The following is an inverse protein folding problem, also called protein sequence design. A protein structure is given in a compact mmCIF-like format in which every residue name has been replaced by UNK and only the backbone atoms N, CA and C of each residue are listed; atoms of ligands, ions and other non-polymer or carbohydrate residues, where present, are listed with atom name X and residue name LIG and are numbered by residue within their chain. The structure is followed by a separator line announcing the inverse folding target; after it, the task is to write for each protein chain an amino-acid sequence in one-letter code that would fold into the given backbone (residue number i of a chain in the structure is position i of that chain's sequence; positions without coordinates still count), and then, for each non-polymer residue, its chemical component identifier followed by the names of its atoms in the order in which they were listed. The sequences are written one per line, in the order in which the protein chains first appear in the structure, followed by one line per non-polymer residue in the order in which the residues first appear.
data_IF_829486855204
#
_entry.id   IF_829486855204
#
_cell.length_a   1.000
_cell.length_b   1.000
_cell.length_c   1.000
_cell.angle_alpha   90.00
_cell.angle_beta   90.00
_cell.angle_gamma   90.00
#
_symmetry.space_group_name_H-M   'P 1'
#
loop_
_entity.id
_entity.type
_entity.pdbx_description
1 polymer ?
#
# COMPACT_ATOMS: atom_id res chain seq x y z
N UNK A 1 -12.77 -10.76 -53.34
CA UNK A 1 -13.72 -10.51 -51.89
C UNK A 1 -14.16 -9.81 -51.15
N UNK A 2 -14.84 -8.65 -50.82
CA UNK A 2 -15.03 -7.85 -50.26
C UNK A 2 -16.22 -7.71 -49.77
N UNK A 3 -16.82 -7.07 -48.14
CA UNK A 3 -17.61 -6.92 -47.35
C UNK A 3 -17.68 -6.55 -46.62
N UNK A 4 -17.17 -5.23 -45.86
CA UNK A 4 -18.26 -3.97 -45.47
C UNK A 4 -18.84 -4.32 -44.52
N UNK A 5 -18.20 -3.49 -42.97
CA UNK A 5 -18.96 -2.85 -41.78
C UNK A 5 -20.59 -2.46 -42.11
N UNK A 6 -21.29 -2.95 -41.06
CA UNK A 6 -22.77 -2.33 -41.68
C UNK A 6 -22.64 -2.12 -39.40
N UNK A 7 -23.21 0.03 -39.16
CA UNK A 7 -23.26 0.21 -38.09
C UNK A 7 -24.89 -0.13 -38.39
N UNK A 8 -26.02 -0.19 -37.20
CA UNK A 8 -27.00 0.16 -36.98
C UNK A 8 -27.34 0.81 -35.65
N UNK A 9 -27.59 1.94 -36.28
CA UNK A 9 -28.21 2.58 -34.70
C UNK A 9 -29.95 2.68 -34.62
N UNK A 10 -30.27 1.94 -33.95
CA UNK A 10 -32.02 2.34 -33.40
C UNK A 10 -32.89 2.80 -32.17
N UNK A 11 -32.64 4.63 -32.44
CA UNK A 11 -33.94 4.79 -31.57
C UNK A 11 -35.13 4.12 -31.51
N UNK A 12 -35.78 3.40 -30.57
CA UNK A 12 -37.09 3.84 -30.20
C UNK A 12 -37.54 4.17 -29.06
N UNK A 13 -38.24 5.01 -28.31
CA UNK A 13 -38.89 5.72 -27.36
C UNK A 13 -40.34 5.02 -27.51
N UNK A 14 -40.53 4.19 -26.21
CA UNK A 14 -42.24 4.49 -26.09
C UNK A 14 -42.88 4.47 -25.23
N UNK A 15 -43.87 4.81 -24.99
CA UNK A 15 -44.65 5.85 -24.07
C UNK A 15 -44.92 4.69 -22.34
N UNK A 16 -45.50 5.93 -21.41
CA UNK A 16 -46.18 5.43 -20.48
C UNK A 16 -47.39 4.44 -20.57
N UNK A 17 -47.80 3.82 -19.21
CA UNK A 17 -48.97 3.25 -18.88
C UNK A 17 -48.88 2.35 -17.77
N UNK A 18 -50.01 2.91 -16.75
CA UNK A 18 -50.48 2.18 -14.93
C UNK A 18 -51.17 1.41 -14.96
N UNK A 19 -51.53 1.35 -13.80
CA UNK A 19 -52.14 0.73 -12.96
C UNK A 19 -52.33 -0.99 -12.94
N UNK A 20 -53.03 -1.24 -11.17
CA UNK A 20 -53.71 -2.11 -10.99
C UNK A 20 -53.00 -3.67 -10.21
N UNK A 21 -53.34 -3.28 -9.01
CA UNK A 21 -53.73 -4.23 -7.36
C UNK A 21 -53.78 -5.43 -7.49
N UNK A 22 -53.61 -6.55 -6.80
CA UNK A 22 -54.44 -7.31 -5.85
C UNK A 22 -53.84 -6.97 -4.50
N UNK A 23 -55.05 -6.97 -3.55
CA UNK A 23 -54.95 -7.65 -2.27
C UNK A 23 -56.00 -8.88 -2.56
N UNK A 24 -55.89 -9.64 -1.16
CA UNK A 24 -57.12 -10.59 -0.25
C UNK A 24 -55.99 -12.19 -0.09
N UNK A 25 -56.85 -12.69 1.22
CA UNK A 25 -57.71 -12.24 2.49
C UNK A 25 -56.91 -13.22 3.33
N UNK A 26 -57.78 -13.03 4.48
CA UNK A 26 -58.36 -14.68 6.03
C UNK A 26 -57.55 -15.09 6.43
N UNK A 27 -58.26 -15.38 7.58
CA UNK A 27 -59.27 -15.03 8.43
C UNK A 27 -58.71 -15.55 9.75
N UNK A 28 -59.23 -15.12 11.17
CA UNK A 28 -59.90 -16.13 11.96
C UNK A 28 -60.63 -15.41 13.03
N UNK A 29 -62.23 -14.87 13.32
CA UNK A 29 -63.02 -14.89 14.17
C UNK A 29 -62.27 -14.30 16.11
N UNK A 30 -63.50 -13.49 15.96
CA UNK A 30 -63.49 -13.23 17.81
C UNK A 30 -64.09 -14.35 18.62
N UNK A 31 -63.21 -13.97 20.07
CA UNK A 31 -64.42 -14.21 20.77
C UNK A 31 -63.72 -13.78 22.23
N UNK A 32 -65.21 -13.26 23.09
CA UNK A 32 -64.78 -11.54 23.78
C UNK A 32 -63.84 -12.46 25.21
N UNK A 33 -63.51 -10.92 25.80
CA UNK A 33 -63.81 -10.40 26.94
C UNK A 33 -63.36 -11.27 28.37
N UNK A 34 -61.94 -11.29 29.05
CA UNK A 34 -61.67 -10.75 29.96
C UNK A 34 -61.03 -9.43 30.49
N UNK A 35 -61.43 -8.70 31.00
CA UNK A 35 -61.35 -7.14 32.10
C UNK A 35 -59.69 -7.20 32.52
N UNK A 36 -59.35 -5.81 33.25
CA UNK A 36 -58.17 -4.91 33.56
C UNK A 36 -57.00 -5.22 32.39
N UNK A 37 -57.08 -4.04 31.90
CA UNK A 37 -55.75 -3.73 31.71
C UNK A 37 -55.69 -2.02 31.04
N UNK A 38 -54.88 -1.42 32.10
CA UNK A 38 -54.10 -0.16 32.59
C UNK A 38 -54.29 0.45 30.84
N UNK A 39 -54.96 1.48 30.65
CA UNK A 39 -54.85 2.37 29.27
C UNK A 39 -54.15 3.39 29.23
N UNK A 40 -52.74 3.31 28.89
CA UNK A 40 -52.25 3.54 28.96
C UNK A 40 -52.20 4.64 27.94
N UNK A 41 -52.21 6.88 27.94
CA UNK A 41 -52.65 7.09 26.99
C UNK A 41 -51.84 7.01 25.67
N UNK A 42 -52.87 7.16 24.71
CA UNK A 42 -52.66 7.04 22.99
C UNK A 42 -51.54 8.09 22.60
N UNK A 43 -50.22 7.80 22.48
CA UNK A 43 -49.46 8.06 21.80
C UNK A 43 -49.68 8.56 20.02
N UNK A 44 -49.61 9.68 19.75
CA UNK A 44 -50.13 9.78 18.12
C UNK A 44 -49.27 8.83 17.34
N UNK A 45 -49.82 8.15 16.40
CA UNK A 45 -49.22 7.47 15.28
C UNK A 45 -48.67 8.41 14.06
N UNK A 46 -48.13 9.54 14.50
CA UNK A 46 -47.67 10.66 13.24
C UNK A 46 -45.87 9.83 13.03
N UNK A 47 -45.51 10.01 12.19
CA UNK A 47 -44.18 9.30 12.07
C UNK A 47 -43.50 11.01 12.62
N UNK A 48 -42.57 10.41 13.65
CA UNK A 48 -41.87 11.93 13.95
C UNK A 48 -41.26 12.27 12.84
N UNK A 49 -41.00 13.41 12.68
CA UNK A 49 -39.79 13.78 11.38
C UNK A 49 -38.38 13.21 11.41
N UNK A 50 -37.89 13.14 10.78
CA UNK A 50 -36.30 12.52 10.61
C UNK A 50 -35.67 13.81 11.31
N UNK A 51 -35.69 14.24 12.29
CA UNK A 51 -34.54 15.32 12.99
C UNK A 51 -33.64 14.16 13.56
N UNK A 52 -32.78 13.65 12.54
CA UNK A 52 -31.28 12.97 12.46
C UNK A 52 -31.02 14.40 13.51
N UNK A 53 -30.82 13.41 14.78
CA UNK A 53 -30.00 13.66 15.87
C UNK A 53 -28.63 14.22 15.25
N UNK A 54 -28.06 15.48 15.44
CA UNK A 54 -27.17 16.28 14.43
C UNK A 54 -25.88 15.92 15.38
N UNK A 55 -25.33 14.73 15.01
CA UNK A 55 -24.16 14.18 15.34
C UNK A 55 -22.98 16.30 14.96
N UNK A 56 -22.60 16.36 16.04
CA UNK A 56 -21.74 17.64 16.00
C UNK A 56 -20.84 17.26 14.60
N UNK A 57 -21.24 17.79 13.57
CA UNK A 57 -20.01 18.11 12.23
C UNK A 57 -18.87 19.00 12.91
N UNK A 58 -17.78 18.81 13.36
CA UNK A 58 -16.80 19.55 13.96
C UNK A 58 -17.00 20.57 12.72
N UNK A 59 -17.17 21.89 13.08
CA UNK A 59 -17.25 23.13 12.34
C UNK A 59 -15.84 23.23 11.53
N UNK A 60 -16.51 23.24 10.20
CA UNK A 60 -15.00 23.60 9.04
C UNK A 60 -14.37 24.39 9.85
N UNK A 61 -14.70 25.24 10.22
CA UNK A 61 -13.95 27.08 11.30
C UNK A 61 -13.13 26.17 11.85
N UNK A 62 -13.24 25.38 13.11
CA UNK A 62 -12.60 24.68 13.72
C UNK A 62 -11.41 23.67 13.58
N UNK A 63 -11.83 23.33 12.09
CA UNK A 63 -10.74 22.43 11.10
C UNK A 63 -9.32 23.41 10.66
N UNK A 64 -10.04 24.55 10.07
CA UNK A 64 -9.14 25.72 9.90
C UNK A 64 -8.39 25.87 10.75
N UNK A 65 -8.90 26.26 11.67
CA UNK A 65 -7.59 26.49 12.92
C UNK A 65 -7.21 25.35 13.52
N UNK A 66 -7.56 24.16 13.42
CA UNK A 66 -6.69 23.70 13.71
C UNK A 66 -5.58 23.00 12.84
N UNK A 67 -5.90 23.55 11.31
CA UNK A 67 -4.78 23.43 10.34
C UNK A 67 -3.39 24.29 10.48
N UNK A 68 -4.45 25.71 11.21
CA UNK A 68 -3.42 26.86 10.99
C UNK A 68 -2.36 26.79 12.34
N UNK A 69 -2.69 26.06 13.32
CA UNK A 69 -2.16 25.59 14.50
C UNK A 69 -0.99 24.48 14.08
N UNK A 70 -1.31 24.02 12.82
CA UNK A 70 0.29 22.69 12.71
C UNK A 70 0.62 23.73 11.67
N UNK A 71 0.01 24.10 10.61
CA UNK A 71 1.39 24.94 10.31
C UNK A 71 1.77 25.73 11.28
N UNK A 72 1.85 26.96 11.91
CA UNK A 72 2.37 27.60 12.87
C UNK A 72 3.66 26.66 13.73
N UNK A 73 2.80 25.31 14.02
CA UNK A 73 4.14 24.46 14.37
C UNK A 73 5.15 24.31 13.49
N UNK A 74 4.60 23.52 12.69
CA UNK A 74 5.78 23.13 11.09
C UNK A 74 6.60 24.24 10.76
N UNK A 75 5.99 25.79 10.70
CA UNK A 75 7.16 26.80 10.77
C UNK A 75 8.27 26.99 12.00
N UNK A 76 7.87 26.54 12.74
CA UNK A 76 8.58 27.24 14.23
C UNK A 76 9.74 26.01 14.22
N UNK A 77 9.30 24.74 13.62
CA UNK A 77 10.39 23.55 13.47
C UNK A 77 11.26 23.88 12.41
N UNK A 78 10.48 24.51 11.15
CA UNK A 78 11.85 24.76 10.27
C UNK A 78 12.74 25.72 10.66
N UNK A 79 12.19 27.04 11.67
CA UNK A 79 12.83 27.92 11.88
C UNK A 79 14.51 27.54 12.79
N UNK A 80 13.62 26.96 13.82
CA UNK A 80 14.96 25.87 14.58
C UNK A 80 15.69 24.57 14.16
N UNK A 81 15.42 24.26 13.12
CA UNK A 81 16.22 23.34 12.19
C UNK A 81 16.89 24.04 11.56
N UNK A 82 16.88 25.77 11.16
CA UNK A 82 17.64 26.32 10.16
C UNK A 82 18.66 27.31 11.16
N UNK A 83 17.97 27.28 12.44
CA UNK A 83 19.22 27.90 13.11
C UNK A 83 19.81 27.12 13.61
N UNK A 84 19.87 25.84 13.85
CA UNK A 84 20.55 24.87 14.21
C UNK A 84 21.63 24.30 13.13
N UNK A 85 21.08 24.25 11.74
CA UNK A 85 22.22 24.51 10.43
C UNK A 85 23.13 25.86 10.47
N UNK A 86 23.09 26.94 10.72
CA UNK A 86 23.38 27.93 10.57
C UNK A 86 24.85 27.73 12.14
N UNK A 87 24.08 27.15 13.29
CA UNK A 87 24.76 27.04 14.26
C UNK A 87 25.96 25.73 13.77
N UNK A 88 25.75 24.80 13.68
CA UNK A 88 26.21 23.67 12.97
C UNK A 88 27.83 24.33 11.98
N UNK A 89 26.98 25.16 10.76
CA UNK A 89 28.01 25.82 10.09
C UNK A 89 28.76 26.97 10.33
N UNK A 90 28.59 27.18 11.43
CA UNK A 90 29.13 28.47 12.27
C UNK A 90 30.13 26.64 12.99
N UNK A 91 30.15 26.38 13.70
CA UNK A 91 30.65 25.25 15.03
C UNK A 91 31.89 24.66 13.74
N UNK A 92 31.41 24.19 12.37
CA UNK A 92 32.36 24.13 11.59
C UNK A 92 33.51 24.84 10.22
N UNK A 93 32.76 25.86 10.32
CA UNK A 93 34.00 27.13 9.82
C UNK A 93 35.01 27.07 10.77
N UNK A 94 36.33 26.83 10.63
CA UNK A 94 37.57 26.51 11.32
C UNK A 94 37.82 28.27 11.10
N UNK A 95 38.21 29.01 12.25
CA UNK A 95 38.52 30.61 12.56
C UNK A 95 40.08 30.13 11.63
N UNK A 96 40.13 30.94 10.53
CA UNK A 96 41.20 30.85 10.18
C UNK A 96 42.29 32.36 10.70
N UNK A 97 43.19 31.44 11.19
CA UNK A 97 44.74 32.27 11.52
C UNK A 97 45.48 31.77 11.13
N UNK A 98 46.15 32.87 9.73
CA UNK A 98 47.38 32.56 9.14
C UNK A 98 48.53 31.92 9.81
N UNK A 99 48.63 30.74 9.23
CA UNK A 99 50.02 29.82 9.12
C UNK A 99 50.09 28.35 8.93
N UNK A 100 50.91 28.02 7.50
CA UNK A 100 51.41 26.70 8.20
C UNK A 100 50.35 25.14 7.62
N UNK A 101 50.58 24.40 6.88
CA UNK A 101 49.47 22.92 6.26
C UNK A 101 50.28 21.96 7.28
N UNK A 102 48.51 21.99 7.89
CA UNK A 102 48.01 20.76 8.58
C UNK A 102 47.12 19.79 7.37
N UNK A 103 47.78 18.58 7.29
CA UNK A 103 47.04 17.35 6.61
C UNK A 103 45.80 17.20 7.53
N UNK A 104 44.64 17.63 6.91
CA UNK A 104 43.88 16.91 7.16
C UNK A 104 42.83 16.97 5.82
N UNK A 105 42.12 15.64 6.05
CA UNK A 105 41.40 15.49 4.77
C UNK A 105 40.14 16.36 5.07
N UNK A 106 40.20 17.41 4.56
CA UNK A 106 39.07 18.54 3.69
C UNK A 106 39.02 17.88 2.62
N UNK A 107 38.02 17.04 2.22
CA UNK A 107 37.42 16.87 0.73
C UNK A 107 38.26 18.25 0.04
N UNK A 108 39.42 17.52 -0.87
CA UNK A 108 40.52 18.51 -1.64
C UNK A 108 39.74 19.29 -2.77
N UNK A 109 38.47 20.31 -2.70
CA UNK A 109 37.88 20.71 -3.95
C UNK A 109 38.55 20.10 -5.22
N UNK A 110 39.92 20.86 -5.58
CA UNK A 110 40.63 20.63 -6.67
C UNK A 110 40.50 18.57 -6.40
N UNK A 111 40.43 17.55 -5.95
CA UNK A 111 40.55 16.13 -6.35
C UNK A 111 39.15 15.60 -6.90
N UNK A 112 38.33 16.96 -5.91
CA UNK A 112 36.70 16.69 -5.95
C UNK A 112 36.05 16.82 -7.56
N UNK A 113 37.01 18.12 -7.86
CA UNK A 113 36.74 18.83 -9.46
C UNK A 113 37.50 18.56 -10.24
N UNK A 114 38.87 17.90 -10.14
CA UNK A 114 39.75 16.66 -10.99
C UNK A 114 38.55 15.90 -11.62
N UNK A 115 38.11 14.71 -10.41
CA UNK A 115 37.25 13.81 -10.65
C UNK A 115 35.61 14.10 -10.95
N UNK A 116 35.41 15.68 -10.83
CA UNK A 116 34.37 15.55 -12.04
C UNK A 116 34.38 15.83 -13.39
N UNK A 117 35.99 16.32 -13.20
CA UNK A 117 36.21 16.99 -15.18
C UNK A 117 36.77 15.54 -15.25
N UNK A 118 37.22 14.60 -14.78
CA UNK A 118 37.63 13.41 -15.19
C UNK A 118 36.99 12.53 -15.71
N UNK A 119 35.85 12.37 -14.93
CA UNK A 119 34.55 11.66 -15.37
C UNK A 119 33.63 12.71 -16.08
N UNK A 120 33.85 13.67 -16.50
CA UNK A 120 33.44 14.02 -17.58
C UNK A 120 31.89 15.11 -17.50
N UNK A 121 31.86 15.69 -16.25
CA UNK A 121 30.68 16.56 -16.22
C UNK A 121 29.57 15.77 -16.08
N UNK A 122 29.25 14.41 -16.41
CA UNK A 122 28.20 13.75 -16.18
C UNK A 122 27.20 14.26 -14.75
N UNK A 123 26.02 15.13 -14.78
CA UNK A 123 25.03 14.85 -14.07
C UNK A 123 24.66 13.15 -13.88
N UNK A 124 24.77 13.35 -12.40
CA UNK A 124 24.56 11.83 -11.93
C UNK A 124 23.43 11.09 -12.37
N UNK A 125 23.85 10.51 -13.26
CA UNK A 125 23.20 9.93 -14.10
C UNK A 125 21.97 9.31 -13.07
N UNK A 126 20.53 9.65 -14.07
CA UNK A 126 19.17 9.19 -12.87
C UNK A 126 19.40 7.95 -12.27
N UNK A 127 19.79 6.84 -13.02
CA UNK A 127 19.66 6.22 -12.68
C UNK A 127 20.31 5.51 -12.08
N UNK A 128 21.74 6.41 -11.26
CA UNK A 128 22.37 6.27 -9.91
C UNK A 128 21.79 6.70 -9.03
N UNK A 129 20.84 7.53 -8.99
CA UNK A 129 20.09 8.53 -8.00
C UNK A 129 18.55 7.72 -7.39
N UNK A 130 18.28 7.00 -9.09
CA UNK A 130 16.88 5.85 -8.34
C UNK A 130 17.91 5.18 -7.58
N UNK A 131 19.01 4.52 -7.75
CA UNK A 131 19.63 3.42 -7.15
C UNK A 131 20.08 3.53 -5.87
N UNK A 132 20.17 4.74 -5.63
CA UNK A 132 20.59 5.05 -3.86
C UNK A 132 19.64 5.43 -3.28
N UNK A 133 18.23 6.23 -4.03
CA UNK A 133 16.66 6.53 -3.17
C UNK A 133 16.61 4.92 -3.07
N UNK A 134 16.37 3.74 -3.62
CA UNK A 134 15.90 2.64 -3.38
C UNK A 134 16.61 1.77 -2.62
N UNK A 135 17.77 2.17 -2.20
CA UNK A 135 18.31 1.39 -1.08
C UNK A 135 18.63 2.45 -0.12
N UNK A 136 18.28 3.60 -0.01
CA UNK A 136 17.91 4.23 1.17
C UNK A 136 16.18 3.43 1.71
N UNK A 137 15.28 3.29 0.63
CA UNK A 137 14.20 2.84 1.63
C UNK A 137 14.17 1.59 1.85
N UNK A 138 14.78 0.62 1.04
CA UNK A 138 15.05 -0.30 1.71
C UNK A 138 15.41 -0.67 3.36
N UNK A 139 16.64 0.09 3.65
CA UNK A 139 17.37 0.25 4.98
C UNK A 139 15.93 0.50 6.27
N UNK A 140 15.27 1.84 5.49
CA UNK A 140 14.27 2.28 6.28
C UNK A 140 13.40 1.55 6.60
N UNK A 141 13.06 0.63 5.11
CA UNK A 141 11.98 0.12 5.75
C UNK A 141 12.15 -1.71 6.44
N UNK A 142 13.69 -2.11 6.35
CA UNK A 142 14.44 -2.93 7.49
C UNK A 142 14.36 -3.04 9.07
N UNK A 143 14.52 -1.59 9.27
CA UNK A 143 14.28 -0.66 10.32
C UNK A 143 13.11 -1.26 10.67
N UNK A 144 11.78 -0.79 10.12
CA UNK A 144 10.62 -1.14 10.38
C UNK A 144 9.98 -3.14 10.77
N UNK A 145 10.55 -3.29 9.74
CA UNK A 145 10.60 -4.37 10.14
C UNK A 145 10.94 -5.27 10.77
N UNK A 146 12.43 -5.38 11.16
CA UNK A 146 12.75 -5.21 12.54
C UNK A 146 12.01 -5.35 14.06
N UNK A 147 11.29 -4.10 14.12
CA UNK A 147 10.50 -3.61 15.14
C UNK A 147 9.34 -4.03 14.92
N UNK A 148 8.83 -5.48 13.59
CA UNK A 148 7.42 -5.79 13.74
C UNK A 148 6.31 -4.93 13.55
N UNK A 149 6.66 -3.66 12.98
CA UNK A 149 5.88 -2.95 12.52
C UNK A 149 5.89 -3.09 10.43
N UNK A 150 5.03 -3.97 10.15
CA UNK A 150 4.89 -4.63 8.87
C UNK A 150 4.26 -3.87 8.09
N UNK A 151 3.28 -2.86 8.53
CA UNK A 151 2.48 -1.88 7.53
C UNK A 151 3.17 -0.65 7.54
N UNK A 152 4.28 -0.08 8.26
CA UNK A 152 4.97 0.91 8.35
C UNK A 152 6.30 0.20 7.01
N UNK A 153 6.44 -0.76 7.25
CA UNK A 153 7.55 -1.16 5.80
C UNK A 153 6.82 -1.63 4.77
N UNK A 154 5.82 -2.10 4.44
CA UNK A 154 5.18 -2.02 3.09
C UNK A 154 4.75 -0.28 3.02
N UNK A 155 4.59 0.56 3.59
CA UNK A 155 4.08 2.02 3.30
C UNK A 155 5.35 2.48 2.52
N UNK A 156 6.79 2.50 3.27
CA UNK A 156 7.91 2.90 2.82
C UNK A 156 8.09 2.04 1.34
N UNK A 157 7.93 0.98 1.38
CA UNK A 157 8.16 0.35 -0.09
C UNK A 157 7.28 0.18 -0.94
N UNK A 158 6.40 1.28 -0.76
CA UNK A 158 5.47 1.23 -1.83
C UNK A 158 5.69 1.90 -3.13
N UNK A 159 5.86 1.28 -4.09
CA UNK A 159 6.26 1.77 -5.25
C UNK A 159 7.78 1.91 -5.67
N UNK A 160 8.50 1.43 -4.53
CA UNK A 160 9.99 1.60 -4.50
C UNK A 160 10.37 -0.18 -5.01
N UNK A 161 9.20 -0.71 -5.85
CA UNK A 161 9.32 -2.03 -6.28
C UNK A 161 10.31 -2.17 -7.53
N UNK A 162 10.34 -1.28 -8.23
CA UNK A 162 11.44 -0.71 -8.94
C UNK A 162 11.54 -1.27 -10.24
N UNK A 163 10.28 -1.05 -11.30
CA UNK A 163 10.19 -1.29 -12.20
C UNK A 163 11.07 -1.99 -13.47
N UNK A 164 12.37 -1.06 -12.82
CA UNK A 164 13.77 -1.28 -13.96
C UNK A 164 14.71 -2.71 -13.56
N UNK A 165 14.15 -3.56 -12.82
CA UNK A 165 14.50 -4.87 -12.75
C UNK A 165 15.44 -4.60 -11.88
N UNK A 166 16.56 -3.50 -11.33
CA UNK A 166 17.54 -3.43 -10.39
C UNK A 166 17.47 -4.24 -9.61
N UNK A 167 18.54 -4.70 -8.56
CA UNK A 167 19.10 -5.34 -7.79
C UNK A 167 18.94 -5.03 -6.29
N UNK A 168 18.47 -2.93 -6.48
CA UNK A 168 18.12 -2.55 -5.13
C UNK A 168 16.59 -2.80 -5.30
N UNK A 169 15.70 -2.91 -6.26
CA UNK A 169 14.33 -2.81 -6.74
C UNK A 169 13.89 -4.87 -6.32
N UNK A 170 15.19 -5.17 -6.67
CA UNK A 170 14.48 -6.82 -6.39
C UNK A 170 14.75 -7.20 -4.93
N UNK A 171 15.57 -6.42 -3.52
CA UNK A 171 15.43 -6.61 -2.51
C UNK A 171 14.37 -5.84 -1.99
N UNK A 172 14.09 -4.76 -2.52
CA UNK A 172 12.60 -3.80 -2.02
C UNK A 172 11.57 -5.02 -2.00
N UNK A 173 11.17 -5.33 -3.54
CA UNK A 173 10.12 -5.97 -3.42
C UNK A 173 9.93 -6.73 -2.90
N UNK A 174 10.97 -7.87 -2.69
CA UNK A 174 11.10 -8.69 -1.86
C UNK A 174 10.86 -8.36 -0.15
N UNK A 175 11.89 -7.45 0.51
CA UNK A 175 10.68 -6.95 1.66
C UNK A 175 9.62 -6.62 1.78
N UNK A 176 8.61 -6.15 0.88
CA UNK A 176 7.13 -5.75 0.79
C UNK A 176 6.86 -6.64 0.46
N UNK A 177 7.03 -7.84 0.05
CA UNK A 177 6.24 -9.30 -0.11
C UNK A 177 6.17 -9.72 1.23
N UNK A 178 7.34 -10.35 1.85
CA UNK A 178 8.16 -10.72 3.03
C UNK A 178 6.54 -9.70 4.23
N UNK A 179 6.79 -8.65 4.07
CA UNK A 179 5.56 -7.81 5.15
C UNK A 179 4.33 -7.87 4.76
N UNK A 180 3.93 -7.96 3.70
CA UNK A 180 2.45 -8.03 3.30
C UNK A 180 1.95 -9.60 3.69
N UNK A 181 2.85 -10.59 3.64
CA UNK A 181 3.01 -12.06 4.21
C UNK A 181 2.73 -12.12 6.00
N UNK A 182 3.46 -11.48 6.33
CA UNK A 182 3.35 -11.39 7.88
C UNK A 182 2.23 -10.05 8.57
N UNK A 183 1.38 -9.95 7.48
CA UNK A 183 -0.05 -8.76 7.75
C UNK A 183 -0.76 -9.83 7.38
N UNK A 184 -0.63 -10.69 6.93
CA UNK A 184 -1.53 -12.38 6.52
C UNK A 184 -2.37 -11.61 4.89
N UNK A 185 -2.01 -10.21 4.23
CA UNK A 185 -2.44 -9.93 3.20
C UNK A 185 -2.44 -10.49 2.26
N UNK A 186 -3.08 -11.62 1.93
CA UNK A 186 -2.95 -12.69 0.71
C UNK A 186 -3.08 -12.06 -0.44
N UNK A 187 -3.93 -11.34 -0.47
CA UNK A 187 -3.86 -11.11 -2.29
C UNK A 187 -2.62 -9.77 -2.90
N UNK A 188 -2.42 -9.31 -1.81
CA UNK A 188 -1.38 -8.53 -2.12
C UNK A 188 0.62 -9.47 -2.23
N UNK A 189 0.55 -10.71 -1.37
CA UNK A 189 1.34 -11.27 -1.64
C UNK A 189 1.30 -12.31 -2.92
N UNK A 190 0.44 -12.67 -3.37
CA UNK A 190 -0.10 -12.89 -4.61
C UNK A 190 0.17 -12.08 -5.63
N UNK A 191 -0.40 -11.34 -5.39
CA UNK A 191 -0.04 -10.23 -6.92
C UNK A 191 1.97 -9.89 -6.96
N UNK A 192 2.31 -9.55 -5.86
CA UNK A 192 3.85 -8.93 -5.45
C UNK A 192 4.08 -10.06 -5.75
N UNK A 193 4.24 -11.60 -5.54
CA UNK A 193 4.75 -12.22 -5.53
C UNK A 193 4.89 -13.31 -6.69
N UNK A 194 3.78 -12.51 -7.50
CA UNK A 194 3.61 -13.29 -8.73
C UNK A 194 4.51 -12.34 -10.14
N UNK A 195 4.55 -11.02 -9.66
CA UNK A 195 5.18 -9.98 -10.29
C UNK A 195 6.79 -10.32 -9.79
N UNK A 196 7.13 -10.77 -9.10
CA UNK A 196 8.63 -11.06 -8.39
C UNK A 196 8.79 -12.32 -8.96
N UNK A 197 8.26 -13.19 -8.86
CA UNK A 197 8.56 -14.54 -9.81
C UNK A 197 8.71 -14.79 -10.97
N UNK A 198 8.08 -13.48 -11.39
CA UNK A 198 7.94 -12.89 -12.95
C UNK A 198 9.49 -12.51 -13.45
N UNK A 199 9.84 -11.68 -12.50
CA UNK A 199 10.95 -10.53 -13.15
C UNK A 199 11.92 -11.39 -12.40
N UNK A 200 12.19 -12.01 -11.19
CA UNK A 200 13.42 -12.31 -11.05
C UNK A 200 13.39 -13.51 -10.83
N UNK A 201 13.09 -14.46 -11.75
CA UNK A 201 13.44 -16.07 -11.93
C UNK A 201 14.40 -16.68 -11.49
N UNK A 202 15.54 -15.71 -12.48
CA UNK A 202 16.83 -16.60 -12.26
C UNK A 202 17.40 -16.51 -10.40
N UNK A 203 16.55 -16.00 -9.63
CA UNK A 203 17.13 -15.86 -8.02
C UNK A 203 16.69 -16.94 -7.12
N UNK A 204 17.88 -16.94 -5.90
CA UNK A 204 17.44 -18.31 -5.05
C UNK A 204 15.84 -17.67 -4.22
N UNK A 205 15.15 -16.13 -4.22
CA UNK A 205 14.03 -16.17 -3.36
C UNK A 205 12.52 -16.11 -4.43
N UNK A 206 13.35 -16.37 -5.74
CA UNK A 206 11.72 -16.56 -6.80
C UNK A 206 11.28 -18.01 -6.34
N UNK A 207 11.96 -19.27 -6.15
CA UNK A 207 11.08 -20.57 -5.73
C UNK A 207 10.22 -19.57 -4.27
N UNK A 208 10.91 -19.02 -3.27
CA UNK A 208 10.40 -18.92 -1.72
C UNK A 208 8.65 -18.02 -1.89
N UNK A 209 8.95 -16.87 -3.10
CA UNK A 209 7.70 -16.38 -3.38
C UNK A 209 6.98 -16.88 -3.94
N UNK A 210 6.87 -17.48 -4.93
CA UNK A 210 6.05 -19.16 -5.16
C UNK A 210 4.89 -20.10 -4.56
N UNK A 211 6.38 -20.17 -3.55
CA UNK A 211 5.57 -20.95 -2.29
C UNK A 211 4.88 -20.08 -1.65
N UNK A 212 5.46 -18.75 -1.02
CA UNK A 212 4.32 -18.11 -0.51
C UNK A 212 2.84 -17.56 -1.06
N UNK A 213 3.10 -17.37 -2.00
CA UNK A 213 1.40 -17.30 -3.22
C UNK A 213 0.84 -18.83 -2.71
N UNK A 214 0.96 -19.53 -3.21
CA UNK A 214 0.77 -20.77 -2.74
C UNK A 214 -0.21 -20.99 -1.20
N UNK A 215 0.82 -20.79 -0.23
CA UNK A 215 0.29 -20.58 0.90
C UNK A 215 -0.75 -19.87 1.37
N UNK A 216 -0.66 -19.05 0.81
CA UNK A 216 -1.64 -17.75 0.79
C UNK A 216 -3.06 -18.31 0.10
N UNK A 217 -3.13 -18.61 -1.39
CA UNK A 217 -4.40 -19.15 -1.56
C UNK A 217 -4.59 -20.72 -0.90
N UNK A 218 -4.09 -21.32 -0.32
CA UNK A 218 -4.71 -22.25 0.63
C UNK A 218 -4.74 -21.71 1.52
N UNK A 219 -4.48 -20.76 2.47
CA UNK A 219 -5.13 -19.92 3.52
C UNK A 219 -6.76 -19.51 2.78
N UNK A 220 -6.80 -18.91 1.85
CA UNK A 220 -7.57 -18.36 1.25
C UNK A 220 -8.74 -19.55 0.38
N UNK A 221 -8.60 -20.42 0.90
CA UNK A 221 -9.76 -22.11 1.00
C UNK A 221 -9.39 -22.27 -0.93
N UNK A 222 -8.69 -21.58 -1.91
CA UNK A 222 -8.43 -21.73 -3.10
C UNK A 222 -7.37 -23.50 -2.97
N UNK A 223 -7.88 -23.99 -2.75
CA UNK A 223 -6.64 -25.04 -2.48
C UNK A 223 -6.50 -25.66 -3.83
N UNK A 224 -7.18 -25.82 -4.81
CA UNK A 224 -6.84 -26.56 -6.03
C UNK A 224 -5.95 -25.66 -6.70
N UNK A 225 -5.77 -23.85 -6.63
CA UNK A 225 -5.00 -23.61 -7.19
C UNK A 225 -3.80 -23.40 -6.67
N UNK A 226 -3.63 -23.48 -5.42
CA UNK A 226 -2.54 -23.61 -4.38
C UNK A 226 -2.07 -24.74 -4.74
N UNK A 227 -2.40 -26.05 -5.03
CA UNK A 227 -1.70 -26.97 -5.50
C UNK A 227 -1.54 -27.21 -7.07
N UNK A 228 -1.72 -25.81 -7.95
CA UNK A 228 -1.47 -26.08 -9.07
C UNK A 228 -0.21 -24.55 -9.24
N UNK A 229 0.02 -23.69 -8.20
CA UNK A 229 1.06 -23.03 -7.88
C UNK A 229 2.06 -23.76 -7.55
N UNK A 230 1.83 -24.50 -6.53
CA UNK A 230 2.89 -25.06 -5.96
C UNK A 230 3.50 -26.58 -7.05
N UNK A 231 2.75 -27.15 -7.44
CA UNK A 231 3.34 -28.27 -8.70
C UNK A 231 4.32 -27.57 -9.64
N UNK A 232 3.65 -26.58 -10.13
CA UNK A 232 4.18 -25.27 -11.69
C UNK A 232 6.07 -24.75 -10.44
N UNK A 233 5.86 -24.57 -9.38
CA UNK A 233 6.80 -24.27 -8.74
C UNK A 233 8.30 -25.66 -8.31
N UNK A 234 7.48 -26.74 -8.27
CA UNK A 234 8.17 -28.24 -8.47
C UNK A 234 8.63 -28.15 -9.25
N UNK A 235 8.09 -27.95 -10.76
CA UNK A 235 8.57 -28.57 -12.32
C UNK A 235 9.39 -27.14 -12.80
N UNK A 236 9.39 -26.06 -12.31
CA UNK A 236 10.40 -24.75 -12.50
C UNK A 236 11.19 -24.90 -11.68
N UNK A 237 11.38 -25.13 -10.00
CA UNK A 237 12.69 -25.00 -9.72
C UNK A 237 12.77 -26.25 -8.51
N UNK A 238 13.11 -27.69 -9.48
CA UNK A 238 13.12 -29.42 -8.84
C UNK A 238 13.89 -29.27 -7.23
N UNK A 239 15.46 -28.45 -7.26
CA UNK A 239 16.37 -28.60 -7.26
C UNK A 239 15.88 -27.23 -5.48
N UNK A 240 14.89 -26.57 -5.14
CA UNK A 240 15.12 -25.53 -4.53
C UNK A 240 14.59 -26.25 -3.22
N UNK A 241 14.63 -25.31 -1.66
CA UNK A 241 14.54 -25.59 -0.57
C UNK A 241 12.80 -25.50 -0.72
N UNK A 242 12.39 -24.40 -1.46
CA UNK A 242 10.78 -24.23 -1.60
C UNK A 242 10.32 -25.13 -2.17
N UNK A 243 10.91 -26.22 -3.91
CA UNK A 243 10.11 -26.89 -3.68
C UNK A 243 10.12 -28.25 -3.12
N UNK A 244 10.70 -28.76 -2.27
CA UNK A 244 10.69 -29.67 -1.64
C UNK A 244 9.53 -29.36 -0.62
N UNK A 245 9.12 -28.08 0.05
CA UNK A 245 7.77 -27.63 1.12
C UNK A 245 6.80 -27.65 0.47
N UNK A 246 6.71 -27.35 -1.02
CA UNK A 246 5.47 -27.25 -2.43
C UNK A 246 5.22 -28.87 -2.40
N UNK A 247 6.13 -29.83 -2.26
CA UNK A 247 6.37 -31.32 -2.60
C UNK A 247 5.38 -31.85 -1.16
N UNK A 248 5.81 -31.71 -0.56
CA UNK A 248 4.95 -31.95 0.84
C UNK A 248 3.82 -31.24 1.13
N UNK A 249 3.30 -30.17 1.01
CA UNK A 249 2.13 -29.61 0.71
C UNK A 249 1.64 -30.12 0.04
N UNK A 250 1.68 -30.38 -0.96
CA UNK A 250 0.68 -30.94 -2.11
C UNK A 250 0.73 -32.39 -2.00
N UNK A 251 1.07 -33.04 -1.18
CA UNK A 251 0.50 -34.30 -0.96
C UNK A 251 -0.43 -34.58 0.47
N UNK A 252 -0.82 -32.96 1.48
CA UNK A 252 -1.67 -33.20 2.52
C UNK A 252 -3.01 -32.90 1.75
N UNK A 253 -3.87 -33.50 2.73
CA UNK A 253 -4.83 -33.86 1.74
C UNK A 253 -6.02 -32.53 2.71
#
# INVERSE_FOLDING_TARGET
MTKTHATLLLLSTFALTACVTATQPRNVQAVQDNEDSFVLPDIPAEPLPAAGIPYPQLDKQTQIDQIGIQVARLEREIELLNTRIQQIERRNTPKRTAAKPATSNRLNDAKLKNNYLANGGATVAEADSVAQNEIRLYNQALKFYQRGNFTAAAAVLRGADGGNGSEAARRNMYLLLQSQQRMGNCESVIEIGGRYANRFKGTAQAPDALYSIGQCQYRMQQKDIARNTWRKLIQTYPDSTAAKRAAAAVRQR
#
